data_IF_710860780250
#
_entry.id   IF_710860780250
#
_cell.length_a   1.000
_cell.length_b   1.000
_cell.length_c   1.000
_cell.angle_alpha   90.00
_cell.angle_beta   90.00
_cell.angle_gamma   90.00
#
_symmetry.space_group_name_H-M   'P 1'
#
loop_
_entity.id
_entity.type
_entity.pdbx_description
1 polymer ?
#
# COMPACT_ATOMS: atom_id res chain seq x y z
N UNK A 1 13.86 -20.44 -2.08
CA UNK A 1 14.06 -18.90 -2.00
C UNK A 1 15.54 -18.73 -2.25
N UNK A 2 15.75 -16.99 -3.06
CA UNK A 2 17.17 -16.96 -3.31
C UNK A 2 17.72 -16.43 -1.39
N UNK A 3 19.26 -17.28 -1.61
CA UNK A 3 20.03 -16.73 -0.45
C UNK A 3 20.26 -15.56 0.07
N UNK A 4 20.81 -14.22 -0.96
CA UNK A 4 21.29 -12.86 -0.85
C UNK A 4 20.28 -12.33 -0.66
N UNK A 5 19.08 -12.50 -1.13
CA UNK A 5 17.45 -11.41 -1.12
C UNK A 5 16.69 -11.75 0.09
N UNK A 6 16.66 -10.45 0.58
CA UNK A 6 15.56 -10.42 1.58
C UNK A 6 14.19 -9.71 1.45
N UNK A 7 13.22 -9.50 1.36
CA UNK A 7 11.84 -7.98 1.06
C UNK A 7 11.62 -7.78 2.25
N UNK A 8 12.47 -6.65 2.29
CA UNK A 8 11.73 -5.56 3.50
C UNK A 8 10.34 -5.36 3.46
N UNK A 9 9.49 -5.87 2.55
CA UNK A 9 7.73 -5.80 2.68
C UNK A 9 7.34 -6.89 1.99
N UNK A 10 6.13 -7.41 2.28
CA UNK A 10 5.06 -8.51 1.21
C UNK A 10 4.40 -7.47 -0.03
N UNK A 11 4.27 -8.66 -0.98
CA UNK A 11 3.89 -7.85 -2.27
C UNK A 11 2.70 -7.33 -2.54
N UNK A 12 1.42 -7.95 -2.05
CA UNK A 12 0.16 -7.97 -2.12
C UNK A 12 -0.37 -7.84 -0.69
N UNK A 13 0.49 -8.52 0.43
CA UNK A 13 -0.45 -7.49 2.19
C UNK A 13 -1.51 -6.35 1.87
N UNK A 14 -0.70 -5.41 1.50
CA UNK A 14 -1.54 -4.05 1.29
C UNK A 14 -2.92 -4.39 0.48
N UNK A 15 -3.04 -5.01 -0.37
CA UNK A 15 -4.05 -4.94 -1.09
C UNK A 15 -5.52 -6.73 -0.69
N UNK A 16 -4.45 -7.37 0.19
CA UNK A 16 -5.31 -8.29 1.24
C UNK A 16 -6.16 -7.48 2.18
N UNK A 17 -5.12 -6.80 2.90
CA UNK A 17 -5.61 -5.84 4.30
C UNK A 17 -6.53 -4.91 3.08
N UNK A 18 -6.56 -4.47 2.52
CA UNK A 18 -7.25 -2.85 1.93
C UNK A 18 -8.84 -3.92 1.70
N UNK A 19 -8.84 -4.94 1.20
CA UNK A 19 -9.81 -6.11 1.00
C UNK A 19 -10.50 -6.39 2.03
N UNK A 20 -9.95 -6.84 3.03
CA UNK A 20 -10.65 -7.29 3.82
C UNK A 20 -10.94 -5.66 4.97
N UNK A 21 -10.59 -4.98 5.23
CA UNK A 21 -11.11 -3.33 5.21
C UNK A 21 -12.14 -3.15 4.32
N UNK A 22 -12.45 -3.64 3.15
CA UNK A 22 -13.87 -3.10 2.21
C UNK A 22 -14.26 -4.17 2.45
N UNK A 23 -14.54 -5.18 2.41
CA UNK A 23 -15.20 -6.28 3.30
C UNK A 23 -16.40 -6.07 3.99
N UNK A 24 -14.80 -5.74 5.07
CA UNK A 24 -15.91 -5.49 6.72
C UNK A 24 -16.77 -3.84 6.30
N UNK A 25 -16.36 -2.88 5.88
CA UNK A 25 -16.73 -1.71 5.59
C UNK A 25 -18.18 -1.49 4.90
N UNK A 26 -17.85 -1.82 3.79
CA UNK A 26 -18.71 -1.86 2.58
C UNK A 26 -19.98 -2.89 2.50
N UNK A 27 -19.68 -4.19 3.37
CA UNK A 27 -20.81 -5.27 3.36
C UNK A 27 -22.07 -5.14 3.00
N UNK A 28 -22.37 -5.51 2.17
CA UNK A 28 -23.80 -5.11 1.43
C UNK A 28 -24.54 -4.21 0.86
N UNK A 29 -23.23 -3.34 1.06
CA UNK A 29 -23.18 -2.19 -0.34
C UNK A 29 -23.17 -2.01 -1.20
N UNK A 30 -22.47 -3.03 -1.65
CA UNK A 30 -22.13 -3.24 -3.41
C UNK A 30 -22.03 -4.84 -4.03
N UNK A 31 -22.70 -4.61 -5.34
CA UNK A 31 -22.73 -5.79 -6.07
C UNK A 31 -22.35 -5.60 -7.05
N UNK A 32 -22.16 -4.66 -7.84
CA UNK A 32 -21.77 -4.49 -9.17
C UNK A 32 -19.55 -3.90 -9.10
N UNK A 33 -18.70 -4.29 -9.28
CA UNK A 33 -17.65 -4.30 -9.04
C UNK A 33 -16.99 -4.34 -10.21
N UNK A 34 -15.99 -3.29 -10.16
CA UNK A 34 -15.10 -3.41 -11.21
C UNK A 34 -13.43 -2.78 -10.89
N UNK A 35 -12.76 -2.81 -11.79
CA UNK A 35 -11.12 -2.62 -11.44
C UNK A 35 -10.88 -1.50 -12.34
N UNK A 36 -9.54 -0.70 -12.32
CA UNK A 36 -8.38 -0.30 -13.13
C UNK A 36 -7.25 -0.11 -12.42
N UNK A 37 -6.19 -1.20 -13.37
CA UNK A 37 -5.34 -1.68 -12.78
C UNK A 37 -3.83 -1.41 -13.25
N UNK A 38 -2.41 -1.67 -13.05
CA UNK A 38 -1.42 -1.44 -14.27
C UNK A 38 -1.68 -3.16 -14.71
N UNK A 39 -0.84 -2.84 -16.22
CA UNK A 39 -1.30 -4.32 -16.92
C UNK A 39 0.15 -4.43 -16.58
N UNK A 40 0.56 -5.38 -15.71
CA UNK A 40 1.21 -6.29 -15.23
C UNK A 40 1.09 -7.47 -13.96
N UNK A 41 1.68 -8.02 -13.11
CA UNK A 41 1.76 -9.16 -12.41
C UNK A 41 1.45 -8.58 -11.06
N UNK A 42 1.74 -7.62 -10.82
CA UNK A 42 1.13 -7.15 -9.29
C UNK A 42 -0.14 -6.75 -9.72
N UNK A 43 -0.62 -5.38 -10.72
CA UNK A 43 -2.08 -5.36 -10.89
C UNK A 43 -3.00 -6.66 -11.00
N UNK A 44 -2.80 -7.35 -11.70
CA UNK A 44 -3.13 -8.84 -12.14
C UNK A 44 -3.75 -9.70 -10.70
N UNK A 45 -2.54 -9.62 -10.15
CA UNK A 45 -2.48 -10.40 -8.63
C UNK A 45 -3.00 -9.65 -7.55
N UNK A 46 -3.05 -8.23 -7.83
CA UNK A 46 -3.99 -8.18 -6.37
C UNK A 46 -5.62 -7.89 -6.68
N UNK A 47 -5.95 -7.59 -8.28
CA UNK A 47 -7.46 -8.11 -8.64
C UNK A 47 -7.55 -9.78 -7.95
N UNK A 48 -7.24 -10.12 -8.80
CA UNK A 48 -7.47 -12.03 -8.37
C UNK A 48 -7.62 -12.28 -6.88
N UNK A 49 -6.69 -11.15 -6.08
CA UNK A 49 -6.27 -11.40 -4.74
C UNK A 49 -8.20 -11.17 -4.30
N UNK A 50 -8.77 -9.73 -4.22
CA UNK A 50 -9.76 -9.12 -4.22
C UNK A 50 -10.70 -10.32 -4.11
N UNK A 51 -11.34 -10.60 -5.59
CA UNK A 51 -12.09 -10.78 -6.04
C UNK A 51 -12.54 -12.65 -5.27
N UNK A 52 -11.07 -13.43 -4.58
CA UNK A 52 -10.97 -14.53 -4.15
C UNK A 52 -11.57 -14.23 -2.60
N UNK A 53 -10.92 -13.06 -2.23
CA UNK A 53 -11.26 -12.70 -0.79
C UNK A 53 -12.75 -12.51 -0.77
N UNK A 54 -13.46 -11.78 -1.66
CA UNK A 54 -14.83 -11.30 -2.01
C UNK A 54 -15.48 -12.85 -1.76
N UNK A 55 -15.04 -14.32 -2.77
CA UNK A 55 -15.88 -14.87 -2.42
C UNK A 55 -15.47 -16.05 -1.19
N UNK A 56 -14.30 -15.80 -0.62
CA UNK A 56 -13.73 -16.86 0.48
C UNK A 56 -14.92 -16.03 1.84
N UNK A 57 -15.38 -15.14 1.80
CA UNK A 57 -16.06 -14.41 2.63
C UNK A 57 -17.44 -14.41 2.15
N UNK A 58 -18.01 -14.88 1.06
CA UNK A 58 -19.49 -15.08 0.96
C UNK A 58 -20.62 -13.67 -0.03
N UNK A 59 -19.40 -12.73 -0.48
CA UNK A 59 -19.83 -11.49 -0.87
C UNK A 59 -20.39 -11.82 -1.98
N UNK A 60 -21.76 -11.59 -2.69
CA UNK A 60 -22.07 -12.32 -3.96
C UNK A 60 -21.59 -10.66 -4.82
N UNK A 61 -20.98 -10.90 -6.33
CA UNK A 61 -20.59 -9.65 -7.00
C UNK A 61 -20.58 -10.34 -8.34
N UNK A 62 -21.31 -8.73 -8.99
CA UNK A 62 -20.70 -9.57 -10.42
C UNK A 62 -19.29 -8.15 -10.82
N UNK A 63 -18.84 -8.66 -12.02
CA UNK A 63 -17.78 -8.09 -12.25
C UNK A 63 -18.14 -7.45 -13.36
N UNK A 64 -18.55 -6.06 -13.48
CA UNK A 64 -18.65 -5.51 -14.73
C UNK A 64 -17.87 -4.33 -15.61
N UNK A 65 -16.88 -4.59 -15.27
CA UNK A 65 -15.64 -4.11 -15.97
C UNK A 65 -14.41 -4.30 -15.31
N UNK A 66 -13.45 -4.68 -16.56
CA UNK A 66 -11.94 -4.56 -16.00
C UNK A 66 -11.56 -3.99 -17.02
N UNK A 67 -10.46 -2.88 -16.24
CA UNK A 67 -9.49 -2.01 -16.98
C UNK A 67 -7.83 -2.14 -17.04
N UNK A 68 -7.33 -2.16 -17.55
CA UNK A 68 -5.28 -2.23 -17.51
C UNK A 68 -5.02 -1.24 -18.51
N UNK A 69 -4.24 -0.91 -17.52
CA UNK A 69 -3.40 0.83 -18.07
C UNK A 69 -1.81 0.35 -18.01
N UNK A 70 -0.92 0.49 -19.00
CA UNK A 70 0.28 0.73 -19.25
C UNK A 70 0.99 1.64 -17.77
N UNK A 71 1.95 1.06 -17.57
CA UNK A 71 2.84 2.21 -15.86
C UNK A 71 2.64 3.65 -16.85
N UNK A 72 2.34 4.52 -16.32
CA UNK A 72 2.98 6.16 -16.39
C UNK A 72 1.87 6.83 -17.27
N UNK A 73 0.94 5.83 -18.01
CA UNK A 73 -0.45 6.64 -18.71
C UNK A 73 -1.19 7.61 -17.89
N UNK A 74 -0.71 8.74 -18.07
CA UNK A 74 -1.39 9.69 -17.53
C UNK A 74 -2.60 10.09 -18.73
N UNK A 75 -3.10 9.39 -19.20
CA UNK A 75 -4.70 9.72 -20.08
C UNK A 75 -5.25 8.30 -19.99
N UNK A 76 -6.04 8.35 -19.03
CA UNK A 76 -7.04 7.02 -18.51
C UNK A 76 -8.58 7.57 -18.74
N UNK A 77 -8.55 8.59 -19.55
CA UNK A 77 -10.04 9.22 -20.01
C UNK A 77 -10.86 7.83 -20.71
N UNK A 78 -10.93 7.20 -21.66
CA UNK A 78 -11.27 6.14 -21.82
C UNK A 78 -11.75 5.03 -21.46
N UNK A 79 -10.73 5.12 -19.98
CA UNK A 79 -11.06 3.75 -19.08
C UNK A 79 -11.73 4.00 -18.06
N UNK A 80 -11.80 5.93 -17.92
CA UNK A 80 -13.08 6.48 -16.95
C UNK A 80 -14.69 6.57 -17.47
N UNK A 81 -14.42 6.38 -19.01
CA UNK A 81 -15.15 6.19 -19.54
C UNK A 81 -16.00 5.10 -19.86
N UNK A 82 -15.54 4.12 -19.84
CA UNK A 82 -15.88 2.73 -19.52
C UNK A 82 -16.34 2.20 -18.29
N UNK A 83 -15.86 2.60 -17.64
CA UNK A 83 -15.97 2.60 -16.04
C UNK A 83 -17.44 2.69 -15.96
N UNK A 84 -17.49 4.18 -16.05
CA UNK A 84 -19.21 4.95 -15.84
C UNK A 84 -20.23 4.41 -17.01
N UNK A 85 -19.93 3.95 -17.83
CA UNK A 85 -20.47 3.10 -18.85
C UNK A 85 -20.95 2.13 -18.17
N UNK A 86 -20.50 1.45 -17.63
CA UNK A 86 -20.36 0.21 -16.68
C UNK A 86 -20.81 0.36 -15.08
N UNK A 87 -21.42 1.58 -14.70
CA UNK A 87 -21.94 1.14 -13.31
C UNK A 87 -22.16 0.93 -12.33
N UNK A 88 -20.20 0.83 -11.85
CA UNK A 88 -20.14 -0.06 -10.32
C UNK A 88 -20.50 0.22 -9.40
N UNK A 89 -20.28 -0.20 -8.58
CA UNK A 89 -20.78 0.06 -6.51
C UNK A 89 -19.65 0.35 -6.00
N UNK A 90 -18.65 -0.47 -6.82
CA UNK A 90 -17.32 -0.35 -6.21
C UNK A 90 -15.91 -0.38 -7.73
N UNK A 91 -14.93 0.77 -7.55
CA UNK A 91 -14.05 0.21 -7.88
C UNK A 91 -12.58 -0.50 -7.36
N UNK A 92 -11.88 -0.82 -8.04
CA UNK A 92 -10.71 -1.37 -6.94
C UNK A 92 -9.63 -1.29 -8.23
N UNK A 93 -8.16 0.05 -7.18
CA UNK A 93 -7.32 0.17 -8.10
C UNK A 93 -5.93 0.33 -7.20
N UNK A 94 -5.26 -0.63 -7.94
CA UNK A 94 -3.77 -0.96 -7.47
C UNK A 94 -2.92 0.33 -8.51
N UNK A 95 -3.54 0.89 -9.16
CA UNK A 95 -2.28 2.01 -9.68
C UNK A 95 -1.54 2.39 -8.50
N UNK A 96 -0.12 2.84 -9.56
CA UNK A 96 1.11 3.49 -8.98
C UNK A 96 1.17 4.76 -9.43
N UNK A 97 1.64 5.51 -8.72
CA UNK A 97 2.91 6.73 -8.67
C UNK A 97 1.88 7.77 -9.22
N UNK A 98 1.95 8.60 -10.42
CA UNK A 98 1.13 9.43 -10.97
C UNK A 98 -0.08 9.03 -11.74
N UNK A 99 -0.27 7.81 -11.91
CA UNK A 99 -1.54 6.97 -12.70
C UNK A 99 -2.38 7.60 -11.82
N UNK A 100 -2.32 7.32 -10.02
CA UNK A 100 -3.83 7.26 -9.31
C UNK A 100 -4.32 8.44 -9.38
N UNK A 101 -3.53 9.63 -9.23
CA UNK A 101 -4.00 10.64 -8.77
C UNK A 101 -4.81 11.41 -10.15
N UNK A 102 -3.79 11.06 -11.12
CA UNK A 102 -4.44 11.33 -12.46
C UNK A 102 -5.52 10.65 -12.97
N UNK A 103 -5.88 9.59 -12.40
CA UNK A 103 -7.19 8.79 -12.75
C UNK A 103 -8.11 8.97 -11.82
N UNK A 104 -7.96 9.62 -10.57
CA UNK A 104 -8.98 9.97 -9.13
C UNK A 104 -9.67 11.27 -9.86
N UNK A 105 -8.83 12.35 -10.86
CA UNK A 105 -9.07 13.63 -10.85
C UNK A 105 -9.88 13.60 -12.45
N UNK A 106 -9.24 12.45 -13.31
CA UNK A 106 -10.21 12.02 -14.24
C UNK A 106 -11.24 11.76 -14.05
N UNK A 107 -11.60 10.66 -12.95
CA UNK A 107 -12.84 9.83 -12.90
C UNK A 107 -13.77 11.06 -12.14
N UNK A 108 -12.86 12.06 -11.24
CA UNK A 108 -14.17 13.28 -10.74
C UNK A 108 -14.90 14.08 -12.06
N UNK A 109 -13.83 14.35 -12.72
CA UNK A 109 -14.45 15.58 -13.71
C UNK A 109 -15.36 14.58 -14.30
N UNK A 110 -15.39 13.37 -14.51
CA UNK A 110 -16.41 12.49 -15.58
C UNK A 110 -17.72 12.03 -14.38
N UNK A 111 -17.79 12.54 -13.33
CA UNK A 111 -18.24 12.43 -12.28
C UNK A 111 -18.84 10.47 -11.96
N UNK A 112 -17.61 10.14 -12.33
CA UNK A 112 -17.42 8.44 -11.27
C UNK A 112 -17.37 8.38 -10.25
N UNK A 113 -16.64 8.93 -9.79
CA UNK A 113 -16.88 9.16 -7.97
C UNK A 113 -17.75 9.47 -7.54
N UNK A 114 -19.14 10.07 -7.99
CA UNK A 114 -20.33 10.24 -7.48
C UNK A 114 -20.96 9.42 -7.10
N UNK A 115 -21.37 8.49 -5.65
CA UNK A 115 -21.71 7.06 -5.33
C UNK A 115 -21.38 6.60 -5.44
N UNK A 116 -19.88 6.29 -6.57
CA UNK A 116 -19.02 4.96 -6.67
C UNK A 116 -17.99 5.14 -5.15
N UNK A 117 -17.82 3.42 -4.62
CA UNK A 117 -17.27 3.21 -3.28
C UNK A 117 -15.07 3.07 -4.56
N UNK A 118 -14.46 3.29 -3.39
CA UNK A 118 -13.02 3.00 -3.98
C UNK A 118 -12.37 2.50 -3.04
N UNK A 119 -11.54 1.33 -3.68
CA UNK A 119 -10.28 0.23 -2.77
C UNK A 119 -9.30 0.81 -3.24
N UNK A 120 -8.74 1.04 -2.69
CA UNK A 120 -7.28 1.62 -2.98
C UNK A 120 -6.00 1.41 -2.34
N UNK A 121 -5.56 0.06 -2.15
CA UNK A 121 -4.69 -0.58 -1.16
C UNK A 121 -3.61 0.52 -1.64
N UNK A 122 -2.83 0.65 -2.78
CA UNK A 122 -1.45 1.67 -2.90
C UNK A 122 -1.42 3.25 -2.92
N UNK A 123 -2.92 4.11 -2.27
CA UNK A 123 -2.78 5.20 -2.52
C UNK A 123 -1.80 6.00 -1.18
N UNK A 124 -1.35 5.36 -0.59
CA UNK A 124 -0.58 6.24 0.56
C UNK A 124 0.86 6.44 -0.06
N UNK A 125 1.45 5.57 -1.39
CA UNK A 125 2.16 6.47 -2.39
C UNK A 125 2.31 7.79 -2.50
N UNK A 126 1.00 8.23 -3.28
CA UNK A 126 0.72 9.30 -3.22
C UNK A 126 -0.44 10.24 -2.59
N UNK A 127 -0.22 10.22 -1.39
CA UNK A 127 -1.13 10.60 0.04
C UNK A 127 -0.99 12.51 -0.22
N UNK A 128 0.10 13.06 -0.64
CA UNK A 128 0.13 14.87 -0.69
C UNK A 128 -0.32 14.31 -2.43
N UNK A 129 0.06 14.00 -3.30
CA UNK A 129 -0.84 14.15 -4.59
C UNK A 129 -2.31 14.38 -4.61
N UNK A 130 -3.02 13.61 -3.93
CA UNK A 130 -4.63 12.78 -3.88
C UNK A 130 -5.22 14.30 -2.88
N UNK A 131 -5.37 14.87 -4.15
CA UNK A 131 -6.54 16.24 -3.48
C UNK A 131 -7.82 16.15 -2.97
N UNK A 132 -7.90 16.88 -1.98
CA UNK A 132 -9.64 16.64 -1.40
C UNK A 132 -10.65 17.59 -2.30
N UNK A 133 -10.22 18.16 -3.22
CA UNK A 133 -11.30 18.33 -4.67
C UNK A 133 -11.70 17.39 -5.10
N UNK A 134 -10.51 16.45 -5.33
CA UNK A 134 -11.07 14.89 -6.43
C UNK A 134 -11.24 13.80 -5.85
N UNK A 135 -10.75 13.81 -4.33
CA UNK A 135 -10.99 12.68 -3.41
C UNK A 135 -12.11 12.50 -2.70
N UNK A 136 -12.92 11.53 -2.86
CA UNK A 136 -14.00 10.87 -2.49
C UNK A 136 -13.69 10.68 -0.62
N UNK A 137 -14.81 10.85 -0.01
CA UNK A 137 -14.90 11.00 1.58
C UNK A 137 -14.59 9.15 1.46
N UNK A 138 -14.36 8.74 2.25
CA UNK A 138 -14.85 6.99 2.93
C UNK A 138 -13.98 6.31 1.94
N UNK A 139 -12.70 6.25 1.17
CA UNK A 139 -11.89 5.37 0.37
C UNK A 139 -11.19 4.76 0.88
N UNK A 140 -11.42 3.12 0.87
CA UNK A 140 -10.35 2.28 1.32
C UNK A 140 -8.79 2.66 1.12
N UNK A 141 -8.16 3.32 2.02
CA UNK A 141 -7.08 3.68 1.72
C UNK A 141 -5.91 2.93 2.75
N UNK A 142 -4.95 2.81 1.78
CA UNK A 142 -3.50 1.76 1.94
C UNK A 142 -2.20 3.16 2.45
N UNK A 143 -1.81 2.72 3.44
CA UNK A 143 -0.59 3.56 4.04
C UNK A 143 1.01 2.22 4.45
N UNK A 144 0.27 1.18 4.39
CA UNK A 144 1.25 -0.07 4.22
C UNK A 144 1.96 0.07 5.92
N UNK A 145 3.34 -0.01 5.72
CA UNK A 145 3.95 -0.14 6.75
C UNK A 145 3.84 1.59 7.89
N UNK A 146 3.99 2.39 7.31
CA UNK A 146 4.03 3.76 8.04
C UNK A 146 2.95 4.73 7.55
N UNK A 147 2.13 5.27 8.38
CA UNK A 147 1.29 6.40 8.25
C UNK A 147 1.91 7.68 9.24
N UNK A 148 2.27 9.01 8.23
CA UNK A 148 2.96 10.32 9.01
C UNK A 148 2.09 10.69 9.95
N UNK A 149 1.26 10.83 10.15
CA UNK A 149 0.23 11.30 10.79
C UNK A 149 -0.70 10.13 12.41
N UNK A 150 0.20 9.45 12.19
CA UNK A 150 -0.07 8.02 12.81
C UNK A 150 0.10 8.56 15.09
N UNK A 151 -1.38 8.60 15.17
CA UNK A 151 -1.82 9.23 16.72
C UNK A 151 -1.15 8.17 17.55
N UNK A 152 -0.36 7.10 17.60
CA UNK A 152 0.61 5.92 18.13
C UNK A 152 1.52 5.88 17.45
N UNK A 153 2.00 6.89 16.74
CA UNK A 153 3.20 6.89 16.38
C UNK A 153 4.34 6.88 17.84
N UNK A 154 5.46 5.90 17.54
CA UNK A 154 6.47 6.15 17.94
C UNK A 154 7.40 7.68 18.07
N UNK A 155 8.19 7.78 19.78
CA UNK A 155 8.94 8.86 19.74
C UNK A 155 9.91 8.78 18.41
N UNK A 156 10.68 7.99 17.84
CA UNK A 156 11.43 7.90 16.55
C UNK A 156 11.05 8.51 15.06
N UNK A 157 9.32 7.93 15.22
CA UNK A 157 8.59 8.14 14.27
C UNK A 157 8.19 9.34 13.96
N UNK A 158 7.76 10.08 14.81
CA UNK A 158 7.51 11.64 14.97
C UNK A 158 8.74 12.72 14.96
N UNK A 159 9.69 11.98 15.38
CA UNK A 159 11.28 12.59 15.01
C UNK A 159 11.57 12.80 13.71
N UNK A 160 11.15 11.73 12.90
CA UNK A 160 11.88 11.17 11.72
C UNK A 160 10.64 11.82 10.54
N UNK A 161 9.71 12.27 10.94
CA UNK A 161 8.26 12.89 10.42
C UNK A 161 8.70 14.35 10.16
N UNK A 162 8.92 14.59 11.24
CA UNK A 162 9.52 16.36 11.83
C UNK A 162 10.53 16.77 10.73
N UNK A 163 11.64 15.68 10.66
CA UNK A 163 12.85 16.10 10.58
C UNK A 163 12.48 16.49 8.81
N UNK A 164 11.82 15.37 8.15
CA UNK A 164 11.65 15.12 6.89
C UNK A 164 10.82 16.26 6.40
N UNK A 165 9.78 16.32 7.28
CA UNK A 165 8.91 17.95 6.50
C UNK A 165 9.82 19.25 6.55
N UNK A 166 10.53 19.51 8.02
CA UNK A 166 11.18 20.46 8.08
C UNK A 166 12.46 20.68 6.64
N UNK A 167 12.50 19.31 6.08
CA UNK A 167 13.76 19.60 5.30
C UNK A 167 13.12 19.05 3.79
N UNK A 168 12.41 18.58 3.95
CA UNK A 168 11.42 18.57 1.95
C UNK A 168 10.44 19.21 2.10
N UNK A 169 9.89 19.85 3.05
CA UNK A 169 8.68 20.73 3.18
C UNK A 169 7.42 19.72 2.73
N UNK A 170 7.50 18.45 2.77
CA UNK A 170 6.50 17.56 2.36
C UNK A 170 6.22 16.44 3.62
N UNK A 171 5.30 15.11 3.29
CA UNK A 171 5.63 13.76 4.56
C UNK A 171 5.67 12.99 3.83
N UNK A 172 6.46 12.42 4.64
CA UNK A 172 7.25 10.80 4.50
C UNK A 172 6.02 9.73 3.64
N UNK A 173 6.27 9.29 2.64
CA UNK A 173 5.50 7.96 2.25
C UNK A 173 6.34 7.21 3.12
N UNK A 174 5.51 5.61 3.75
CA UNK A 174 5.75 4.56 3.88
C UNK A 174 6.72 3.77 3.25
N UNK A 175 7.75 4.19 2.04
CA UNK A 175 8.68 3.54 1.41
C UNK A 175 10.01 4.34 2.21
N UNK A 176 9.64 5.37 2.97
CA UNK A 176 11.05 5.30 3.80
C UNK A 176 11.16 4.57 5.44
N UNK A 177 9.79 4.24 5.85
CA UNK A 177 9.92 3.01 6.62
C UNK A 177 10.62 1.58 5.71
N UNK A 178 10.29 1.46 5.17
CA UNK A 178 11.06 0.00 4.55
C UNK A 178 12.20 0.44 4.12
N UNK A 179 13.04 1.62 3.76
CA UNK A 179 14.10 1.52 3.40
C UNK A 179 15.06 1.76 4.93
N UNK A 180 14.58 2.51 5.90
CA UNK A 180 14.40 1.99 7.01
C UNK A 180 15.17 0.78 7.78
N UNK A 181 13.52 -0.02 7.70
CA UNK A 181 13.66 -1.38 8.17
C UNK A 181 14.73 -2.44 7.55
N UNK A 182 15.15 -1.83 6.87
CA UNK A 182 15.86 -2.81 5.62
C UNK A 182 17.42 -2.61 6.24
N UNK A 183 18.14 -1.29 6.33
CA UNK A 183 18.88 -1.28 7.20
C UNK A 183 18.55 -1.50 8.16
N UNK A 184 17.68 -1.32 9.17
CA UNK A 184 17.86 -1.71 10.68
C UNK A 184 17.93 -3.74 10.76
N UNK A 185 17.47 -4.43 9.51
CA UNK A 185 17.37 -5.85 9.32
C UNK A 185 19.20 -6.33 9.21
N UNK A 186 19.11 -5.47 7.99
CA UNK A 186 20.83 -5.55 7.52
C UNK A 186 21.89 -5.16 8.85
N UNK A 187 21.77 -4.31 9.68
CA UNK A 187 22.62 -4.14 11.07
C UNK A 187 22.31 -5.15 11.82
N UNK A 188 21.40 -5.65 12.06
CA UNK A 188 20.58 -6.63 13.42
C UNK A 188 21.46 -7.97 12.62
N UNK A 189 21.98 -8.62 11.15
CA UNK A 189 22.50 -9.19 11.01
C UNK A 189 23.56 -9.71 11.02
N UNK A 190 24.61 -8.17 10.69
CA UNK A 190 25.64 -7.98 10.86
C UNK A 190 26.32 -8.09 12.61
N UNK A 191 25.58 -7.42 13.54
CA UNK A 191 25.44 -8.03 14.70
C UNK A 191 25.41 -9.02 15.60
N UNK A 192 24.95 -9.88 14.67
CA UNK A 192 24.37 -11.35 15.05
C UNK A 192 25.98 -11.89 14.75
N UNK A 193 25.99 -12.29 13.54
CA UNK A 193 27.05 -12.91 12.97
C UNK A 193 28.01 -12.36 13.44
N UNK A 194 28.46 -10.89 13.47
CA UNK A 194 30.05 -10.55 14.85
C UNK A 194 30.09 -11.22 15.79
N UNK A 195 29.14 -10.86 16.65
CA UNK A 195 28.72 -11.47 17.88
C UNK A 195 29.31 -12.74 18.16
N UNK A 196 28.69 -13.64 16.83
CA UNK A 196 28.98 -15.17 16.86
C UNK A 196 30.60 -15.50 16.45
N UNK A 197 31.26 -14.99 16.12
CA UNK A 197 32.21 -14.92 14.96
C UNK A 197 33.97 -13.92 15.69
N UNK A 198 33.38 -13.07 16.45
CA UNK A 198 34.37 -11.99 17.13
C UNK A 198 35.20 -11.20 15.91
N UNK A 199 34.95 -11.51 14.85
CA UNK A 199 35.72 -11.00 13.73
C UNK A 199 34.74 -10.39 12.46
N UNK A 200 35.14 -9.54 11.33
CA UNK A 200 34.13 -9.22 10.65
C UNK A 200 33.43 -10.27 9.55
N UNK A 201 32.16 -10.65 9.42
CA UNK A 201 31.69 -11.41 9.15
C UNK A 201 31.55 -11.52 7.68
N UNK A 202 31.70 -12.75 6.80
CA UNK A 202 31.14 -12.49 5.63
C UNK A 202 29.45 -12.31 4.92
N UNK A 203 29.23 -11.99 3.56
CA UNK A 203 28.01 -11.81 3.28
C UNK A 203 27.04 -13.21 3.25
N UNK A 204 27.88 -14.10 3.43
CA UNK A 204 26.94 -15.45 3.88
C UNK A 204 26.63 -15.39 5.12
N UNK A 205 27.45 -15.44 6.20
CA UNK A 205 27.53 -15.22 7.86
C UNK A 205 26.21 -14.11 7.92
N UNK A 206 26.57 -13.39 7.15
CA UNK A 206 25.56 -12.13 7.96
C UNK A 206 23.84 -12.73 6.91
N UNK A 207 23.94 -13.55 5.48
CA UNK A 207 22.82 -13.56 5.36
C UNK A 207 22.08 -14.49 5.80
N UNK A 208 22.87 -15.69 6.54
CA UNK A 208 22.57 -16.39 7.38
C UNK A 208 21.97 -16.50 8.96
N UNK A 209 22.43 -15.11 9.72
CA UNK A 209 21.92 -14.60 10.38
C UNK A 209 20.76 -13.43 10.58
N UNK A 210 20.77 -12.73 9.31
CA UNK A 210 19.22 -12.42 9.30
C UNK A 210 18.19 -13.21 9.44
N UNK A 211 17.64 -14.20 9.23
CA UNK A 211 16.86 -14.71 9.27
C UNK A 211 15.73 -14.83 11.15
N UNK A 212 15.04 -14.63 11.29
CA UNK A 212 14.08 -14.04 12.68
C UNK A 212 14.96 -13.32 13.54
N UNK A 213 15.65 -12.08 13.14
CA UNK A 213 15.86 -10.97 13.57
C UNK A 213 14.50 -10.18 13.84
N UNK A 214 14.31 -9.24 14.70
CA UNK A 214 13.66 -8.07 14.89
C UNK A 214 14.27 -7.21 15.09
N UNK A 215 13.67 -6.34 14.65
CA UNK A 215 13.51 -4.69 14.78
C UNK A 215 12.76 -3.66 14.74
N UNK A 216 13.30 -2.60 15.23
CA UNK A 216 12.07 -1.25 15.43
C UNK A 216 12.26 -0.34 14.56
N UNK A 217 11.41 -0.62 13.87
CA UNK A 217 11.66 0.28 12.56
C UNK A 217 10.43 1.79 12.56
N UNK A 218 10.73 2.69 11.40
CA UNK A 218 9.39 3.40 11.87
C UNK A 218 7.97 3.72 12.01
N UNK A 219 7.68 2.49 11.45
CA UNK A 219 6.11 1.99 11.30
C UNK A 219 6.26 0.88 12.75
N UNK A 220 7.00 0.87 13.20
CA UNK A 220 6.97 0.08 14.98
C UNK A 220 7.58 -1.53 14.60
N UNK A 221 7.45 -2.35 15.17
CA UNK A 221 8.25 -3.47 15.45
C UNK A 221 8.15 -4.41 14.34
N UNK A 222 9.46 -4.74 13.54
CA UNK A 222 9.15 -6.23 12.69
C UNK A 222 10.13 -6.88 12.76
N UNK A 223 10.19 -8.16 12.17
CA UNK A 223 10.64 -9.01 11.98
C UNK A 223 10.83 -9.60 10.28
N UNK A 224 12.37 -10.01 10.27
CA UNK A 224 13.03 -11.01 8.92
C UNK A 224 12.14 -12.71 9.02
N UNK A 225 11.11 -12.77 8.35
CA UNK A 225 11.23 -14.52 9.06
C UNK A 225 11.87 -15.59 8.14
N UNK A 226 11.74 -16.54 8.31
CA UNK A 226 12.71 -17.43 7.77
C UNK A 226 12.72 -17.55 6.28
N UNK A 227 11.74 -17.12 5.31
CA UNK A 227 11.92 -17.53 4.20
C UNK A 227 11.68 -15.94 3.22
N UNK A 228 12.50 -14.87 4.08
CA UNK A 228 13.07 -14.06 3.97
C UNK A 228 12.18 -12.80 3.41
N UNK A 229 11.05 -13.16 3.81
CA UNK A 229 10.28 -12.06 3.49
C UNK A 229 9.72 -11.29 5.32
N UNK A 230 9.54 -9.89 4.94
CA UNK A 230 9.49 -9.15 6.70
C UNK A 230 7.87 -9.27 7.15
N UNK A 231 7.94 -9.43 8.12
CA UNK A 231 6.84 -9.48 9.21
C UNK A 231 6.35 -8.02 9.35
N UNK A 232 5.89 -6.75 9.12
CA UNK A 232 5.66 -5.64 9.49
C UNK A 232 4.14 -5.37 9.47
N UNK A 233 3.90 -3.90 10.43
CA UNK A 233 2.86 -3.53 10.25
C UNK A 233 2.19 -3.26 9.13
N UNK A 234 0.83 -3.03 8.87
CA UNK A 234 0.07 -2.59 8.03
C UNK A 234 -1.12 -1.41 8.17
N UNK A 235 -0.76 0.07 7.76
CA UNK A 235 -1.83 0.38 8.26
C UNK A 235 -3.02 0.92 6.83
N UNK A 236 -4.11 0.57 7.55
CA UNK A 236 -5.48 0.39 6.60
C UNK A 236 -6.51 1.50 7.23
N UNK A 237 -7.13 2.03 6.38
CA UNK A 237 -7.89 3.50 6.95
C UNK A 237 -9.16 3.73 5.75
N UNK A 238 -9.93 4.55 6.42
CA UNK A 238 -10.89 5.13 5.56
C UNK A 238 -10.30 6.87 5.34
N UNK A 239 -10.71 7.49 3.91
CA UNK A 239 -10.39 8.67 3.94
C UNK A 239 -11.10 9.74 4.35
N UNK A 240 -10.85 10.91 4.74
CA UNK A 240 -11.63 11.67 5.59
C UNK A 240 -10.87 13.26 4.96
N UNK A 241 -12.35 13.87 4.35
CA UNK A 241 -11.99 15.57 4.55
C UNK A 241 -11.80 16.42 5.98
N UNK A 242 -12.20 15.44 6.76
CA UNK A 242 -12.20 16.44 8.26
C UNK A 242 -11.02 16.25 9.03
N UNK A 243 -10.12 16.66 7.79
CA UNK A 243 -8.23 16.82 7.95
C UNK A 243 -7.59 18.14 7.84
N UNK A 244 -6.20 18.43 8.66
CA UNK A 244 -5.57 19.51 8.18
C UNK A 244 -4.86 19.70 6.76
N UNK A 245 -4.83 18.74 6.30
CA UNK A 245 -3.93 18.47 4.91
C UNK A 245 -5.18 18.80 3.94
N UNK A 246 -4.32 18.88 2.77
CA UNK A 246 -4.62 19.15 1.25
C UNK A 246 -4.37 18.29 0.42
#
# INVERSE_FOLDING_TARGET
>A
KPKYVFRSTDNECEAVMASLLAIKHFKGKFKRIACVNPDYSYGRNTWTAFQALLKKYGIEHEVVSEQWSKIGNLDLTSNVAALKAAKPDLIFSSLLFADLPVFMKQAHNAGLTEGTRFVLPAAGWQHTAMKKEFTPEGIVWGHNTMYFDDPKASATQKEFVKWYADKYKDYPHWEADRAYFSMMVYKAGVEKALAAKKSWPTPEEICAAIPGVQVESLGGKGAMRADHIANQTFHQGLSTNKNNYD
#
